data_IF_530047451287
#
_entry.id   IF_530047451287
#
_cell.length_a   1.000
_cell.length_b   1.000
_cell.length_c   1.000
_cell.angle_alpha   90.00
_cell.angle_beta   90.00
_cell.angle_gamma   90.00
#
_symmetry.space_group_name_H-M   'P 1'
#
loop_
_entity.id
_entity.type
_entity.pdbx_description
1 polymer ?
#
# COMPACT_ATOMS: atom_id res chain seq x y z
N UNK A 1 21.58 36.04 -52.52
CA UNK A 1 21.01 34.20 -51.89
C UNK A 1 19.38 34.05 -52.65
N UNK A 2 19.08 32.92 -53.09
CA UNK A 2 18.13 32.27 -53.75
C UNK A 2 16.98 32.47 -52.51
N UNK A 3 16.04 33.28 -52.84
CA UNK A 3 14.89 33.07 -51.58
C UNK A 3 14.26 31.88 -51.52
N UNK A 4 13.78 30.86 -52.47
CA UNK A 4 13.38 29.51 -52.21
C UNK A 4 14.57 28.78 -51.63
N UNK A 5 15.58 28.83 -51.60
CA UNK A 5 17.00 28.28 -50.60
C UNK A 5 16.68 28.59 -49.41
N UNK A 6 16.68 29.91 -49.33
CA UNK A 6 16.56 30.53 -48.00
C UNK A 6 15.20 29.53 -46.95
N UNK A 7 14.26 29.46 -47.75
CA UNK A 7 12.81 29.04 -47.57
C UNK A 7 12.78 27.66 -46.92
N UNK A 8 13.60 26.81 -47.77
CA UNK A 8 13.49 25.60 -47.68
C UNK A 8 14.56 25.42 -46.50
N UNK A 9 15.57 26.10 -46.23
CA UNK A 9 16.79 25.79 -45.12
C UNK A 9 15.92 25.83 -44.10
N UNK A 10 15.03 27.23 -43.62
CA UNK A 10 14.16 27.58 -43.06
C UNK A 10 13.11 26.17 -42.16
N UNK A 11 12.98 25.67 -43.06
CA UNK A 11 12.07 24.70 -43.02
C UNK A 11 12.56 23.42 -42.21
N UNK A 12 13.93 23.12 -43.19
CA UNK A 12 14.41 21.94 -42.24
C UNK A 12 15.27 22.64 -41.03
N UNK A 13 15.63 23.48 -40.88
CA UNK A 13 16.35 24.12 -39.44
C UNK A 13 14.87 23.65 -38.29
N UNK A 14 13.56 23.85 -38.81
CA UNK A 14 12.55 23.75 -37.80
C UNK A 14 11.85 22.36 -37.50
N UNK A 15 12.42 21.47 -39.04
CA UNK A 15 11.97 20.14 -38.95
C UNK A 15 13.26 19.65 -37.59
N UNK A 16 14.39 19.74 -38.17
CA UNK A 16 15.43 19.20 -36.76
C UNK A 16 15.39 19.77 -35.65
N UNK A 17 14.60 21.35 -35.39
CA UNK A 17 14.49 21.46 -33.82
C UNK A 17 13.66 20.91 -33.35
N UNK A 18 12.42 20.66 -33.92
CA UNK A 18 11.24 19.56 -33.60
C UNK A 18 11.60 17.94 -33.56
N UNK A 19 12.48 17.63 -34.31
CA UNK A 19 12.98 16.47 -33.85
C UNK A 19 13.90 16.35 -33.09
N UNK A 20 15.16 17.15 -32.29
CA UNK A 20 15.80 17.24 -31.79
C UNK A 20 14.78 17.43 -29.99
N UNK A 21 13.84 18.09 -30.27
CA UNK A 21 13.07 18.58 -29.21
C UNK A 21 12.64 17.24 -28.77
N UNK A 22 11.69 16.82 -29.96
CA UNK A 22 11.40 15.53 -29.62
C UNK A 22 11.79 13.90 -29.37
N UNK A 23 13.15 14.28 -29.79
CA UNK A 23 14.38 13.06 -29.54
C UNK A 23 14.83 13.26 -27.83
N UNK A 24 14.82 14.95 -26.96
CA UNK A 24 14.74 15.22 -26.09
C UNK A 24 13.90 14.61 -24.73
N UNK A 25 12.76 15.25 -25.91
CA UNK A 25 11.24 14.84 -24.70
C UNK A 25 11.48 13.48 -24.53
N UNK A 26 11.67 12.92 -25.59
CA UNK A 26 11.51 11.51 -25.36
C UNK A 26 12.99 10.52 -24.61
N UNK A 27 14.13 11.26 -24.53
CA UNK A 27 15.14 10.78 -23.81
C UNK A 27 15.40 10.80 -22.22
N UNK A 28 14.98 12.25 -21.94
CA UNK A 28 14.59 12.56 -20.95
C UNK A 28 13.37 12.97 -20.55
N UNK A 29 12.46 13.13 -20.63
CA UNK A 29 10.91 13.15 -19.79
C UNK A 29 10.27 11.79 -19.37
N UNK A 30 10.35 10.50 -20.85
CA UNK A 30 9.85 10.29 -21.08
C UNK A 30 10.65 8.36 -20.99
N UNK A 31 12.15 8.93 -20.30
CA UNK A 31 13.11 7.93 -20.60
C UNK A 31 12.57 6.71 -19.29
N UNK A 32 12.54 7.08 -18.36
CA UNK A 32 11.89 6.25 -17.03
C UNK A 32 10.39 5.41 -17.56
N UNK A 33 9.50 6.09 -18.47
CA UNK A 33 8.44 5.53 -18.72
C UNK A 33 8.69 4.27 -19.72
N UNK A 34 9.59 4.56 -20.77
CA UNK A 34 10.08 3.77 -21.90
C UNK A 34 10.84 2.24 -21.16
N UNK A 35 11.99 2.46 -19.85
CA UNK A 35 12.21 1.85 -19.21
C UNK A 35 11.56 0.62 -18.52
N UNK A 36 10.35 1.38 -17.49
CA UNK A 36 9.39 0.68 -16.94
C UNK A 36 8.56 0.12 -17.87
N UNK A 37 8.41 -0.09 -18.80
CA UNK A 37 7.94 -0.46 -19.99
C UNK A 37 7.75 -2.17 -19.72
N UNK A 38 6.48 -2.86 -19.74
CA UNK A 38 7.01 -4.21 -18.94
C UNK A 38 7.35 -5.17 -20.48
N UNK A 39 7.26 -4.48 -21.43
CA UNK A 39 7.73 -5.09 -22.75
C UNK A 39 9.40 -4.66 -22.97
N UNK A 40 9.99 -3.67 -22.35
CA UNK A 40 11.30 -3.57 -22.47
C UNK A 40 12.33 -4.57 -21.91
N UNK A 41 12.72 -5.60 -22.07
CA UNK A 41 13.64 -6.23 -21.58
C UNK A 41 15.54 -6.40 -21.31
N UNK A 42 15.75 -5.01 -22.12
CA UNK A 42 17.07 -4.67 -22.04
C UNK A 42 17.91 -4.48 -20.48
N UNK A 43 17.00 -3.65 -19.93
CA UNK A 43 17.29 -2.83 -19.13
C UNK A 43 17.13 -4.68 -18.11
N UNK A 44 16.85 -5.28 -17.73
CA UNK A 44 16.18 -6.18 -16.81
C UNK A 44 17.71 -7.29 -17.14
N UNK A 45 18.02 -7.47 -18.65
CA UNK A 45 19.08 -8.17 -18.64
C UNK A 45 20.25 -7.53 -18.41
N UNK A 46 20.34 -6.50 -18.70
CA UNK A 46 21.62 -5.34 -17.61
C UNK A 46 21.73 -5.83 -16.53
N UNK A 47 20.61 -5.62 -15.70
CA UNK A 47 20.36 -5.85 -14.28
C UNK A 47 21.23 -7.15 -13.41
N UNK A 48 20.77 -8.28 -14.50
CA UNK A 48 21.36 -9.44 -14.57
C UNK A 48 22.66 -10.07 -14.56
N UNK A 49 23.44 -8.50 -14.54
CA UNK A 49 25.02 -8.40 -14.34
C UNK A 49 25.50 -7.70 -13.08
N UNK A 50 24.49 -6.98 -12.45
CA UNK A 50 24.72 -6.58 -11.49
C UNK A 50 24.45 -7.09 -9.81
N UNK A 51 24.94 -7.45 -9.12
CA UNK A 51 25.16 -7.57 -8.29
C UNK A 51 23.45 -7.13 -7.15
N UNK A 52 22.89 -7.42 -7.38
CA UNK A 52 21.53 -6.30 -7.02
C UNK A 52 21.85 -6.93 -5.27
N UNK A 53 21.17 -6.01 -4.83
CA UNK A 53 21.60 -5.68 -3.21
C UNK A 53 20.52 -6.70 -2.29
N UNK A 54 21.23 -6.96 -1.14
CA UNK A 54 20.25 -8.11 -0.47
C UNK A 54 19.06 -7.08 0.84
N UNK A 55 18.28 -7.72 0.25
CA UNK A 55 17.03 -6.87 1.20
C UNK A 55 16.99 -8.47 2.86
N UNK A 56 17.00 -7.34 3.60
CA UNK A 56 16.75 -7.93 5.21
C UNK A 56 16.09 -7.36 5.89
N UNK A 57 15.65 -8.55 7.16
CA UNK A 57 14.45 -7.76 7.89
C UNK A 57 15.00 -7.50 8.81
N UNK A 58 13.83 -7.03 10.46
CA UNK A 58 14.80 -6.30 11.21
C UNK A 58 15.83 -6.87 12.02
N UNK A 59 15.84 -8.15 11.95
CA UNK A 59 16.93 -8.65 13.10
C UNK A 59 18.05 -9.49 12.11
N UNK A 60 18.23 -9.00 10.94
CA UNK A 60 19.33 -9.00 10.32
C UNK A 60 19.35 -10.24 9.20
N UNK A 61 18.22 -11.15 9.70
CA UNK A 61 17.85 -12.44 8.66
C UNK A 61 17.90 -11.86 7.02
N UNK A 62 18.42 -12.72 5.78
CA UNK A 62 18.52 -12.21 4.84
C UNK A 62 17.28 -12.94 4.13
N UNK A 63 16.29 -11.96 3.17
CA UNK A 63 14.98 -12.04 3.15
C UNK A 63 15.18 -12.99 1.01
N UNK A 64 16.26 -11.69 0.34
CA UNK A 64 16.22 -11.79 -0.69
C UNK A 64 18.09 -11.51 -1.11
N UNK A 65 18.58 -12.26 -1.77
CA UNK A 65 19.72 -12.03 -1.77
C UNK A 65 19.94 -12.83 -3.83
N UNK A 66 20.97 -12.07 -4.06
CA UNK A 66 21.80 -12.48 -5.41
C UNK A 66 22.78 -13.65 -5.12
N UNK A 67 22.33 -14.72 -6.56
CA UNK A 67 23.33 -15.68 -6.50
C UNK A 67 24.44 -15.20 -8.22
N UNK A 68 25.94 -15.71 -8.03
CA UNK A 68 26.53 -15.74 -9.09
C UNK A 68 25.89 -17.32 -9.54
N UNK A 69 25.54 -17.19 -10.79
CA UNK A 69 25.31 -18.70 -11.80
C UNK A 69 27.01 -18.68 -12.91
N UNK A 70 26.96 -19.47 -13.52
CA UNK A 70 28.00 -20.13 -13.79
C UNK A 70 28.74 -18.95 -15.45
N UNK A 71 27.15 -18.44 -16.12
CA UNK A 71 27.57 -17.81 -17.08
C UNK A 71 27.85 -16.19 -16.33
N UNK A 72 28.25 -15.90 -15.23
CA UNK A 72 29.04 -14.66 -14.87
C UNK A 72 27.18 -13.62 -14.78
N UNK A 73 26.35 -14.35 -14.84
CA UNK A 73 24.66 -13.64 -13.87
C UNK A 73 24.76 -13.96 -12.89
N UNK A 74 23.51 -12.92 -12.06
CA UNK A 74 23.25 -12.60 -10.70
C UNK A 74 22.11 -13.57 -11.19
N UNK A 75 21.47 -14.63 -10.36
CA UNK A 75 20.22 -15.45 -10.16
C UNK A 75 19.67 -14.51 -8.86
N UNK A 76 18.07 -14.17 -8.80
CA UNK A 76 17.79 -13.66 -7.72
C UNK A 76 17.18 -14.99 -6.87
N UNK A 77 17.35 -14.97 -5.17
CA UNK A 77 16.77 -16.41 -4.48
C UNK A 77 16.53 -15.41 -3.53
N UNK A 78 15.61 -16.24 -2.61
CA UNK A 78 14.43 -16.24 -1.41
C UNK A 78 14.79 -16.59 -0.19
N UNK A 79 15.26 -16.51 0.60
CA UNK A 79 15.50 -17.30 1.49
C UNK A 79 14.17 -17.92 2.11
N UNK A 80 14.13 -19.00 3.57
CA UNK A 80 13.07 -19.76 3.82
C UNK A 80 12.32 -18.74 4.40
N UNK A 81 13.00 -17.36 5.17
CA UNK A 81 12.25 -16.18 5.89
C UNK A 81 11.67 -15.67 4.74
N UNK A 82 12.37 -15.19 3.77
CA UNK A 82 12.06 -13.93 2.34
C UNK A 82 10.49 -15.15 1.58
N UNK A 83 10.35 -16.03 2.11
CA UNK A 83 9.20 -16.39 1.50
C UNK A 83 7.99 -16.47 2.15
N UNK A 84 8.10 -16.36 3.59
CA UNK A 84 7.19 -15.70 4.70
C UNK A 84 6.78 -14.44 4.03
N UNK A 85 7.54 -13.45 3.50
CA UNK A 85 7.18 -12.15 2.87
C UNK A 85 7.15 -11.92 1.61
N UNK A 86 6.73 -13.17 1.43
CA UNK A 86 6.72 -13.20 -0.28
C UNK A 86 6.17 -11.90 -1.08
N UNK A 87 4.50 -11.64 -0.40
CA UNK A 87 3.62 -10.30 -1.02
C UNK A 87 4.24 -9.12 -0.09
N UNK A 88 5.13 -9.10 0.68
CA UNK A 88 5.79 -7.68 0.81
C UNK A 88 7.32 -7.45 0.31
N UNK A 89 8.20 -8.31 0.35
CA UNK A 89 8.56 -8.07 0.06
C UNK A 89 8.89 -8.49 -2.21
N UNK A 90 7.85 -8.94 -2.65
CA UNK A 90 7.95 -9.41 -3.94
C UNK A 90 8.80 -10.26 -4.84
N UNK A 91 8.87 -10.10 -6.11
CA UNK A 91 10.00 -11.03 -6.46
C UNK A 91 10.36 -10.27 -7.89
N UNK A 92 11.63 -10.45 -8.30
CA UNK A 92 11.82 -9.78 -9.32
C UNK A 92 12.82 -10.81 -10.33
N UNK A 93 11.96 -11.51 -11.03
CA UNK A 93 12.64 -12.03 -12.60
C UNK A 93 11.96 -11.47 -13.84
N UNK A 94 13.09 -12.18 -14.74
CA UNK A 94 13.38 -11.25 -16.29
C UNK A 94 11.54 -11.72 -17.43
N UNK A 95 11.07 -12.84 -16.71
CA UNK A 95 10.02 -13.16 -17.52
C UNK A 95 8.66 -12.77 -16.66
N UNK A 96 8.75 -12.87 -15.25
CA UNK A 96 7.48 -12.49 -14.74
C UNK A 96 7.08 -11.48 -14.46
N UNK A 97 8.58 -10.48 -14.54
CA UNK A 97 8.32 -8.63 -14.19
C UNK A 97 9.31 -8.97 -12.70
N UNK A 98 8.56 -7.88 -11.90
CA UNK A 98 8.99 -7.32 -10.42
C UNK A 98 7.80 -6.87 -9.55
N UNK A 99 7.85 -6.85 -8.36
CA UNK A 99 6.82 -6.61 -7.60
C UNK A 99 7.05 -6.14 -6.19
N UNK A 100 6.46 -5.59 -5.35
CA UNK A 100 6.62 -5.31 -4.31
C UNK A 100 8.18 -4.55 -4.00
N UNK A 101 8.44 -4.66 -2.80
CA UNK A 101 9.57 -4.06 -2.51
C UNK A 101 10.89 -3.94 -3.50
N UNK A 102 11.07 -5.35 -4.18
CA UNK A 102 11.70 -5.41 -5.42
C UNK A 102 11.51 -4.16 -5.89
N UNK A 103 10.08 -3.96 -6.94
CA UNK A 103 10.12 -2.88 -7.66
C UNK A 103 10.44 -1.37 -7.07
N UNK A 104 9.87 -1.62 -5.70
CA UNK A 104 9.66 -0.13 -5.33
C UNK A 104 11.12 0.98 -5.10
N UNK A 105 12.26 -0.79 -4.72
CA UNK A 105 14.08 0.33 -4.45
C UNK A 105 14.70 -0.69 -5.22
N UNK A 106 14.21 -0.71 -6.83
CA UNK A 106 14.77 -1.37 -7.70
C UNK A 106 16.09 -0.52 -8.46
N UNK A 107 15.81 0.86 -7.75
CA UNK A 107 16.94 1.81 -8.19
C UNK A 107 17.84 1.81 -6.94
N UNK A 108 17.73 1.58 -6.29
CA UNK A 108 18.88 1.30 -4.82
C UNK A 108 19.14 -0.20 -4.68
N UNK A 109 18.47 -1.33 -5.02
CA UNK A 109 19.04 -2.39 -5.24
C UNK A 109 19.74 -2.83 -6.17
N UNK A 110 19.66 -2.19 -7.20
CA UNK A 110 20.94 -1.90 -8.79
C UNK A 110 21.48 -0.91 -8.73
N UNK A 111 22.52 -0.69 -7.70
CA UNK A 111 22.87 1.08 -7.20
C UNK A 111 22.68 2.23 -8.73
N UNK A 112 21.42 2.15 -8.87
CA UNK A 112 21.08 3.13 -9.62
C UNK A 112 21.58 4.70 -8.53
N UNK A 113 22.29 5.26 -8.47
CA UNK A 113 22.89 6.52 -8.08
C UNK A 113 22.25 7.46 -9.48
N UNK A 114 22.67 8.85 -9.19
CA UNK A 114 22.17 9.94 -10.00
C UNK A 114 23.33 10.22 -11.01
N UNK A 115 23.09 10.62 -11.77
CA UNK A 115 24.15 10.59 -13.29
C UNK A 115 25.48 10.99 -13.51
N UNK A 116 25.28 11.73 -12.07
CA UNK A 116 26.68 12.58 -11.56
C UNK A 116 27.58 11.77 -11.15
N UNK A 117 27.31 10.43 -10.15
CA UNK A 117 27.94 9.76 -9.39
C UNK A 117 28.19 8.27 -10.26
N UNK A 118 27.16 7.56 -11.25
CA UNK A 118 28.12 7.06 -11.95
C UNK A 118 29.15 7.36 -12.92
N UNK A 119 28.99 8.35 -13.31
CA UNK A 119 30.27 8.98 -14.60
C UNK A 119 31.98 8.40 -13.37
N UNK A 120 31.44 9.62 -12.20
CA UNK A 120 32.24 9.14 -11.12
C UNK A 120 33.00 7.83 -10.91
N UNK A 121 32.23 6.30 -10.49
CA UNK A 121 32.12 5.26 -10.41
C UNK A 121 32.49 4.50 -11.69
N UNK A 122 32.48 5.15 -13.02
CA UNK A 122 32.81 4.23 -14.15
C UNK A 122 34.03 4.65 -14.51
N UNK A 123 34.14 5.78 -14.35
CA UNK A 123 36.15 6.26 -14.46
C UNK A 123 36.83 5.62 -13.35
N UNK A 124 36.76 5.21 -12.04
CA UNK A 124 37.00 4.74 -11.35
C UNK A 124 37.06 3.30 -11.32
N UNK A 125 36.63 2.46 -12.62
CA UNK A 125 36.73 0.89 -12.56
C UNK A 125 35.67 0.09 -11.54
N UNK A 126 34.97 0.83 -10.89
CA UNK A 126 34.07 0.08 -9.84
C UNK A 126 32.93 -0.76 -10.65
N UNK A 127 32.99 -1.66 -10.32
CA UNK A 127 31.54 -2.25 -10.81
C UNK A 127 30.43 -2.33 -10.00
N UNK A 128 29.26 -1.89 -10.76
CA UNK A 128 28.29 -1.30 -10.69
C UNK A 128 27.85 -2.59 -9.16
N UNK A 129 27.09 -2.39 -8.19
CA UNK A 129 26.65 -2.76 -7.80
C UNK A 129 25.28 -2.81 -6.29
N UNK A 130 24.41 -3.66 -5.83
CA UNK A 130 23.15 -2.93 -5.56
C UNK A 130 23.46 -2.45 -3.79
N UNK A 131 22.70 -1.33 -3.64
CA UNK A 131 22.61 -1.23 -2.42
C UNK A 131 21.74 -2.23 -1.89
N UNK A 132 21.78 -2.53 -0.19
CA UNK A 132 21.28 -3.39 0.99
C UNK A 132 20.05 -2.84 1.44
N UNK A 133 18.78 -3.51 1.57
CA UNK A 133 17.61 -2.67 1.94
C UNK A 133 17.39 -3.57 3.49
N UNK A 134 17.66 -2.97 4.48
CA UNK A 134 16.99 -3.11 5.78
C UNK A 134 15.75 -2.87 6.02
N UNK A 135 14.63 -3.79 6.14
CA UNK A 135 13.12 -3.42 6.51
C UNK A 135 12.78 -3.22 8.16
N UNK A 136 11.61 -3.34 8.21
CA UNK A 136 10.75 -3.51 9.85
C UNK A 136 10.69 -4.42 9.79
N UNK A 137 10.53 -5.98 8.83
CA UNK A 137 9.60 -7.07 8.70
C UNK A 137 10.07 -7.76 10.16
N UNK A 138 9.38 -8.19 11.05
CA UNK A 138 9.64 -9.04 12.26
C UNK A 138 9.56 -10.64 11.74
N UNK A 139 10.38 -11.11 11.66
CA UNK A 139 10.38 -13.12 10.83
C UNK A 139 9.41 -13.68 12.24
N UNK A 140 9.58 -13.11 13.05
CA UNK A 140 9.19 -13.87 14.41
C UNK A 140 7.80 -14.00 14.56
N UNK A 141 7.27 -12.48 14.48
CA UNK A 141 5.71 -11.73 14.30
C UNK A 141 5.25 -12.51 13.15
N UNK A 142 6.20 -12.43 11.80
CA UNK A 142 5.34 -12.91 10.27
C UNK A 142 4.67 -14.61 10.53
N UNK A 143 5.72 -15.01 11.52
CA UNK A 143 5.60 -16.72 11.65
C UNK A 143 4.21 -16.75 12.42
N UNK A 144 3.79 -15.92 13.86
CA UNK A 144 2.53 -16.44 14.45
C UNK A 144 1.51 -15.66 13.49
N UNK A 145 1.81 -14.65 12.74
CA UNK A 145 0.36 -14.34 11.92
C UNK A 145 0.23 -15.11 11.05
N UNK A 146 0.93 -16.01 10.21
CA UNK A 146 0.55 -16.79 9.12
C UNK A 146 -0.05 -18.19 10.59
N UNK A 147 0.53 -18.36 11.32
CA UNK A 147 0.03 -19.80 12.11
C UNK A 147 -1.44 -19.49 12.82
N UNK A 148 -1.53 -18.16 12.68
CA UNK A 148 -2.94 -17.37 13.27
C UNK A 148 -3.92 -17.73 12.64
N UNK A 149 -3.59 -17.60 10.83
CA UNK A 149 -4.12 -17.62 10.04
C UNK A 149 -5.18 -18.97 9.85
N UNK A 150 -4.71 -19.94 10.27
CA UNK A 150 -4.48 -21.59 10.42
C UNK A 150 -5.03 -22.09 8.75
N UNK A 151 -4.71 -22.11 7.93
CA UNK A 151 -4.36 -22.04 6.30
C UNK A 151 -5.57 -21.24 5.79
N UNK A 152 -6.67 -20.55 6.64
CA UNK A 152 -7.57 -19.48 6.05
C UNK A 152 -7.59 -18.71 5.06
N UNK A 153 -8.17 -18.45 3.93
CA UNK A 153 -7.86 -17.37 3.07
C UNK A 153 -7.41 -15.88 3.69
N UNK A 154 -6.85 -14.59 3.50
CA UNK A 154 -7.37 -13.74 4.48
C UNK A 154 -5.53 -12.87 4.45
N UNK A 155 -5.64 -11.93 5.50
CA UNK A 155 -4.36 -11.21 5.37
C UNK A 155 -4.54 -10.54 7.07
N UNK A 156 -3.32 -10.17 7.10
CA UNK A 156 -2.71 -9.98 8.81
C UNK A 156 -1.73 -9.22 8.45
N UNK A 157 -2.02 -7.24 8.93
CA UNK A 157 -1.28 -6.01 9.20
C UNK A 157 -0.97 -5.97 10.77
N UNK A 158 0.26 -5.50 10.69
CA UNK A 158 0.35 -5.14 12.07
C UNK A 158 1.47 -4.00 12.20
N UNK A 159 1.15 -2.80 12.61
CA UNK A 159 1.93 -1.60 12.37
C UNK A 159 2.47 -1.11 13.85
N UNK A 160 3.61 -0.35 13.86
CA UNK A 160 3.98 -0.07 14.92
C UNK A 160 3.17 1.29 15.52
N UNK A 161 2.75 2.03 16.02
CA UNK A 161 1.81 3.06 15.83
C UNK A 161 2.48 3.99 15.95
N UNK A 162 3.47 4.17 17.45
CA UNK A 162 4.30 5.35 17.09
C UNK A 162 5.25 5.93 16.09
N UNK A 163 6.03 4.86 15.26
CA UNK A 163 6.55 5.12 13.78
C UNK A 163 5.88 4.83 12.44
N UNK A 164 4.57 4.37 12.29
CA UNK A 164 4.24 3.77 11.23
C UNK A 164 5.36 2.62 10.87
N UNK A 165 5.97 1.85 11.26
CA UNK A 165 7.00 0.89 10.99
C UNK A 165 6.15 -0.59 10.79
N UNK A 166 5.73 -1.06 9.60
CA UNK A 166 5.27 -2.32 8.98
C UNK A 166 6.35 -3.36 9.50
N UNK A 167 5.19 -3.97 10.43
CA UNK A 167 6.02 -5.43 10.98
C UNK A 167 5.33 -6.75 10.69
N UNK A 168 4.96 -7.09 10.41
CA UNK A 168 3.85 -7.77 9.62
C UNK A 168 3.02 -7.44 8.37
N UNK A 169 3.19 -7.99 7.50
CA UNK A 169 1.98 -7.87 6.43
C UNK A 169 1.92 -9.52 5.52
N UNK A 170 0.98 -10.14 5.99
CA UNK A 170 0.69 -11.27 5.65
C UNK A 170 -0.32 -11.49 4.56
N UNK A 171 -0.26 -12.05 3.35
CA UNK A 171 -1.46 -12.58 2.51
C UNK A 171 -1.34 -13.86 2.27
N UNK A 172 -2.70 -14.57 2.62
CA UNK A 172 -3.14 -15.88 2.22
C UNK A 172 -4.35 -16.48 1.34
N UNK A 173 -3.80 -17.45 0.40
CA UNK A 173 -2.92 -17.82 0.30
C UNK A 173 -1.91 -17.00 -0.40
N UNK A 174 -0.66 -17.44 -0.05
CA UNK A 174 0.38 -17.32 -0.87
C UNK A 174 1.22 -18.17 -2.40
N UNK A 175 2.63 -17.77 -2.13
CA UNK A 175 3.40 -18.11 -2.99
C UNK A 175 4.92 -18.56 -2.63
N UNK A 176 5.88 -19.56 -3.15
CA UNK A 176 6.86 -19.38 -2.95
C UNK A 176 7.94 -18.75 -4.35
N UNK A 177 8.60 -17.61 -4.33
CA UNK A 177 9.15 -16.49 -4.85
C UNK A 177 9.87 -17.16 -5.59
N UNK A 178 11.13 -17.95 -4.87
CA UNK A 178 11.90 -19.19 -5.78
C UNK A 178 11.20 -19.60 -7.44
N UNK A 179 9.80 -19.89 -7.16
CA UNK A 179 9.13 -20.67 -7.98
C UNK A 179 8.73 -19.55 -9.06
N UNK A 180 8.63 -18.20 -9.48
CA UNK A 180 8.13 -17.84 -10.16
C UNK A 180 9.12 -17.34 -11.60
N UNK A 181 10.30 -17.82 -11.78
CA UNK A 181 11.21 -17.85 -12.82
C UNK A 181 10.37 -19.31 -13.77
N UNK A 182 9.64 -20.12 -13.18
CA UNK A 182 8.93 -21.14 -14.20
C UNK A 182 7.66 -20.50 -14.49
N UNK A 183 7.56 -19.91 -15.74
CA UNK A 183 6.61 -20.09 -16.08
C UNK A 183 5.23 -20.98 -16.61
N UNK A 184 5.43 -21.61 -16.24
CA UNK A 184 4.11 -22.81 -16.14
C UNK A 184 3.62 -23.01 -14.85
N UNK A 185 4.66 -22.10 -13.53
CA UNK A 185 3.84 -21.94 -12.32
C UNK A 185 3.48 -20.85 -12.05
N UNK A 186 4.01 -19.69 -12.73
CA UNK A 186 3.70 -18.43 -12.86
C UNK A 186 2.20 -18.29 -13.10
N UNK A 187 1.83 -18.91 -14.29
CA UNK A 187 0.71 -18.71 -15.28
C UNK A 187 -0.56 -19.46 -14.64
N UNK A 188 -0.02 -20.90 -13.87
CA UNK A 188 -0.88 -21.19 -12.83
C UNK A 188 -1.49 -20.51 -11.55
N UNK A 189 -0.27 -19.71 -11.12
CA UNK A 189 -0.48 -19.09 -9.77
C UNK A 189 -1.87 -17.82 -10.25
N UNK A 190 -1.56 -17.10 -11.42
CA UNK A 190 -2.04 -16.36 -12.51
C UNK A 190 -4.05 -16.57 -12.12
N UNK A 191 -4.19 -17.55 -13.31
CA UNK A 191 -5.64 -18.22 -13.11
C UNK A 191 -5.92 -18.81 -12.49
N UNK A 192 -5.12 -18.86 -11.19
CA UNK A 192 -6.24 -19.59 -9.94
C UNK A 192 -6.71 -18.58 -9.14
N UNK A 193 -7.96 -18.34 -10.17
CA UNK A 193 -8.82 -17.14 -9.86
C UNK A 193 -9.83 -17.36 -8.48
N UNK A 194 -9.64 -18.85 -7.22
CA UNK A 194 -10.54 -19.09 -6.58
C UNK A 194 -10.05 -18.67 -5.61
N UNK A 195 -8.33 -19.14 -5.65
CA UNK A 195 -7.80 -18.35 -4.51
C UNK A 195 -6.59 -17.26 -4.75
N UNK A 196 -6.46 -16.78 -5.56
CA UNK A 196 -5.71 -15.10 -5.95
C UNK A 196 -4.24 -15.39 -5.40
N UNK A 197 -3.13 -16.67 -5.14
CA UNK A 197 -2.48 -16.55 -4.68
C UNK A 197 -1.26 -15.24 -5.12
N UNK A 198 -1.04 -14.87 -5.83
CA UNK A 198 -0.48 -13.43 -6.34
C UNK A 198 -1.04 -12.17 -5.87
N UNK A 199 -2.31 -12.20 -5.54
CA UNK A 199 -2.78 -10.48 -4.75
C UNK A 199 -2.57 -10.10 -3.70
N UNK A 200 -2.19 -9.19 -3.07
CA UNK A 200 -1.64 -8.50 -2.29
C UNK A 200 -2.62 -8.61 -1.24
N UNK A 201 -3.56 -9.77 -0.60
CA UNK A 201 -4.70 -8.79 0.73
C UNK A 201 -4.53 -7.83 1.54
N UNK A 202 -3.33 -7.69 1.68
CA UNK A 202 -2.93 -6.75 2.86
C UNK A 202 -3.41 -5.20 1.76
N UNK A 203 -3.12 -5.27 0.90
CA UNK A 203 -2.65 -3.61 -0.06
C UNK A 203 -3.86 -3.44 -1.15
N UNK A 204 -4.00 -4.54 -1.77
CA UNK A 204 -4.61 -4.62 -2.80
C UNK A 204 -6.19 -5.07 -3.22
N UNK A 205 -6.29 -5.96 -2.08
CA UNK A 205 -7.81 -6.32 -2.07
C UNK A 205 -8.53 -5.67 -1.43
N UNK A 206 -10.04 -5.34 -1.68
CA UNK A 206 -11.28 -4.54 -0.58
C UNK A 206 -12.03 -5.22 0.00
N UNK A 207 -12.14 -5.01 1.03
CA UNK A 207 -13.42 -6.10 1.65
C UNK A 207 -14.53 -4.70 2.64
N UNK A 208 -15.66 -5.12 3.01
CA UNK A 208 -16.14 -4.74 3.95
C UNK A 208 -16.25 -4.67 4.83
N UNK A 209 -15.58 -3.71 5.93
CA UNK A 209 -14.12 -3.37 7.13
C UNK A 209 -16.26 -4.02 8.27
N UNK A 210 -17.37 -4.18 7.98
CA UNK A 210 -18.59 -3.94 8.87
C UNK A 210 -17.85 -3.15 10.23
N UNK A 211 -18.28 -3.97 11.09
CA UNK A 211 -17.94 -3.20 12.78
C UNK A 211 -17.19 -2.69 13.10
N UNK A 212 -15.80 -3.01 12.21
CA UNK A 212 -14.66 -2.31 12.48
C UNK A 212 -14.79 -1.10 12.58
N UNK A 213 -15.03 -0.34 11.31
CA UNK A 213 -15.48 0.81 11.01
C UNK A 213 -16.11 1.31 11.66
N UNK A 214 -17.15 0.94 13.04
CA UNK A 214 -17.76 1.88 13.96
C UNK A 214 -16.40 2.94 15.00
N UNK A 215 -15.12 1.94 14.39
CA UNK A 215 -13.87 3.30 15.42
C UNK A 215 -13.72 4.70 14.89
N UNK A 216 -14.22 4.53 14.09
CA UNK A 216 -13.80 6.12 12.76
C UNK A 216 -14.85 6.44 13.39
N UNK A 217 -16.40 6.50 12.87
CA UNK A 217 -17.50 6.73 13.70
C UNK A 217 -17.25 7.45 15.62
N UNK A 218 -16.69 6.43 15.86
CA UNK A 218 -16.62 6.51 17.71
C UNK A 218 -15.72 8.02 17.71
N UNK A 219 -14.29 7.98 16.61
CA UNK A 219 -13.04 8.88 16.82
C UNK A 219 -13.99 10.64 16.35
N UNK A 220 -14.62 10.50 15.68
CA UNK A 220 -15.83 11.43 14.68
C UNK A 220 -16.41 12.02 15.89
N UNK A 221 -17.39 11.00 16.47
CA UNK A 221 -18.49 11.60 17.24
C UNK A 221 -17.67 12.38 18.81
N UNK A 222 -16.74 11.78 19.01
CA UNK A 222 -16.00 12.31 20.59
C UNK A 222 -14.83 13.21 19.85
N UNK A 223 -14.46 13.17 19.16
CA UNK A 223 -13.55 14.65 18.53
C UNK A 223 -14.39 15.98 18.21
N UNK A 224 -15.39 15.37 17.81
CA UNK A 224 -16.47 16.78 17.62
C UNK A 224 -16.92 17.18 18.73
N UNK A 225 -16.84 16.92 19.96
CA UNK A 225 -17.86 17.28 20.80
C UNK A 225 -19.21 17.12 20.71
N UNK A 226 -19.31 16.58 19.90
CA UNK A 226 -20.88 16.22 19.81
C UNK A 226 -22.10 15.29 20.96
N UNK A 227 -20.85 13.95 21.24
CA UNK A 227 -20.87 13.07 22.13
C UNK A 227 -19.66 12.79 23.37
N UNK A 228 -20.18 12.11 24.14
CA UNK A 228 -19.06 11.79 25.07
C UNK A 228 -19.47 10.31 25.53
N UNK A 229 -17.91 9.42 25.91
CA UNK A 229 -18.45 8.14 25.96
C UNK A 229 -19.57 7.70 27.09
N UNK A 230 -20.52 8.38 27.70
CA UNK A 230 -21.55 8.31 28.25
C UNK A 230 -22.54 9.19 27.86
N UNK A 231 -22.63 9.08 26.22
CA UNK A 231 -23.52 9.77 26.13
C UNK A 231 -25.20 8.89 25.35
N UNK A 232 -26.15 8.77 26.00
CA UNK A 232 -26.96 7.45 26.21
C UNK A 232 -27.66 7.79 24.76
N UNK A 233 -27.77 6.58 23.97
CA UNK A 233 -28.67 6.57 22.75
C UNK A 233 -29.28 5.43 22.75
N UNK A 234 -30.26 5.47 22.29
CA UNK A 234 -31.10 3.96 22.14
C UNK A 234 -30.77 2.46 21.04
N UNK A 235 -30.46 1.72 21.62
CA UNK A 235 -30.21 0.40 20.95
C UNK A 235 -31.55 -0.07 20.72
N UNK A 236 -32.85 0.33 20.45
CA UNK A 236 -34.15 -0.02 19.58
C UNK A 236 -33.61 -0.58 18.93
N UNK A 237 -34.15 -1.62 18.08
CA UNK A 237 -34.54 -2.78 16.68
C UNK A 237 -35.48 -3.07 16.80
N UNK A 238 -35.77 -3.01 15.23
CA UNK A 238 -35.01 -2.22 13.94
C UNK A 238 -35.46 -0.81 14.21
N UNK A 239 -34.82 -0.25 13.33
CA UNK A 239 -34.92 1.44 13.37
C UNK A 239 -34.96 1.41 11.67
N UNK A 240 -35.63 3.11 11.30
CA UNK A 240 -35.32 3.25 10.07
C UNK A 240 -34.09 3.93 10.06
N UNK A 241 -33.06 3.90 9.43
CA UNK A 241 -32.09 4.85 8.67
C UNK A 241 -31.81 4.83 7.87
N UNK A 242 -31.72 6.49 6.95
CA UNK A 242 -32.17 7.03 5.38
C UNK A 242 -33.34 5.90 4.81
N UNK A 243 -34.09 6.13 5.79
CA UNK A 243 -35.24 5.69 4.83
C UNK A 243 -35.48 4.34 4.66
N UNK A 244 -34.32 3.32 5.44
CA UNK A 244 -34.05 1.81 4.70
C UNK A 244 -34.43 1.26 6.31
N UNK A 245 -34.64 0.11 6.71
CA UNK A 245 -34.85 -0.83 7.78
C UNK A 245 -33.41 -1.02 7.86
N UNK A 246 -33.31 -1.06 9.33
CA UNK A 246 -31.53 -1.72 10.27
C UNK A 246 -32.20 -2.09 11.41
N UNK A 247 -31.65 -3.20 11.84
CA UNK A 247 -31.67 -3.87 12.66
C UNK A 247 -30.24 -3.95 13.26
N UNK A 248 -30.31 -4.70 14.81
CA UNK A 248 -28.92 -5.21 15.67
C UNK A 248 -28.93 -6.63 14.85
N UNK A 249 -27.59 -7.35 15.51
CA UNK A 249 -27.72 -8.93 15.16
C UNK A 249 -28.44 -9.54 15.94
N UNK A 250 -29.28 -9.97 15.21
CA UNK A 250 -29.90 -11.05 15.80
C UNK A 250 -31.06 -10.37 16.59
N UNK A 251 -31.85 -8.88 16.29
CA UNK A 251 -32.45 -8.75 16.35
C UNK A 251 -32.69 -7.78 18.02
N UNK A 252 -31.06 -7.91 18.37
CA UNK A 252 -31.29 -7.42 20.13
C UNK A 252 -31.72 -6.25 20.16
N UNK A 253 -32.46 -5.95 21.40
CA UNK A 253 -32.85 -4.73 22.08
C UNK A 253 -31.71 -4.14 23.19
N UNK A 254 -31.64 -3.32 23.44
CA UNK A 254 -30.43 -2.58 24.21
C UNK A 254 -30.63 -1.49 25.18
N UNK A 255 -31.68 -0.87 24.42
CA UNK A 255 -32.79 0.20 25.14
C UNK A 255 -32.04 1.37 25.30
N UNK A 256 -31.73 2.08 26.05
CA UNK A 256 -30.93 3.31 26.36
C UNK A 256 -29.31 2.81 26.79
N UNK A 257 -28.64 2.87 26.46
CA UNK A 257 -26.86 2.69 26.41
C UNK A 257 -26.06 3.47 26.06
N UNK A 258 -25.29 3.61 26.60
CA UNK A 258 -24.21 4.82 26.64
C UNK A 258 -22.97 4.38 25.52
N UNK A 259 -22.53 5.23 24.83
CA UNK A 259 -21.33 4.73 23.34
C UNK A 259 -20.68 3.75 23.77
N UNK A 260 -20.04 3.73 25.41
CA UNK A 260 -18.97 2.66 25.59
C UNK A 260 -19.68 1.24 25.48
N UNK A 261 -20.74 1.45 26.03
CA UNK A 261 -21.55 0.09 25.95
C UNK A 261 -21.86 -0.30 24.78
N UNK A 262 -22.25 0.61 23.96
CA UNK A 262 -22.61 0.34 22.22
C UNK A 262 -21.51 -0.10 21.39
N UNK A 263 -20.21 0.58 22.01
CA UNK A 263 -18.81 0.27 21.07
C UNK A 263 -18.48 -1.54 21.52
N UNK A 264 -19.01 -1.71 23.02
CA UNK A 264 -18.17 -2.92 22.97
C UNK A 264 -19.21 -4.28 22.84
N UNK A 265 -20.66 -3.96 22.43
CA UNK A 265 -21.39 -4.33 22.19
C UNK A 265 -21.61 -4.38 20.90
N UNK A 266 -21.11 -3.45 19.72
CA UNK A 266 -21.17 -3.46 18.44
C UNK A 266 -22.53 -3.22 18.05
N UNK A 267 -23.16 -2.81 18.52
CA UNK A 267 -24.96 -1.81 18.59
C UNK A 267 -24.78 -1.13 17.15
N UNK A 268 -25.54 -1.69 16.12
CA UNK A 268 -25.92 -1.13 14.46
C UNK A 268 -26.34 0.33 14.82
N UNK A 269 -27.36 -0.35 15.55
CA UNK A 269 -28.50 0.99 15.75
C UNK A 269 -28.25 1.94 16.40
N UNK A 270 -27.21 1.70 17.39
CA UNK A 270 -26.54 3.36 17.61
C UNK A 270 -25.78 3.89 17.09
N UNK A 271 -24.94 3.09 16.84
CA UNK A 271 -23.65 3.26 15.59
C UNK A 271 -24.37 3.82 14.50
N UNK A 272 -25.40 3.79 13.87
CA UNK A 272 -26.08 4.72 12.81
C UNK A 272 -26.95 5.52 12.46
N UNK A 273 -27.20 5.66 14.13
CA UNK A 273 -27.79 7.08 14.54
C UNK A 273 -27.13 8.02 14.82
N UNK A 274 -25.71 7.75 15.17
CA UNK A 274 -24.64 8.70 15.37
C UNK A 274 -24.36 9.40 14.15
N UNK A 275 -23.92 8.22 13.34
CA UNK A 275 -23.22 8.85 11.88
C UNK A 275 -24.43 9.51 10.97
N UNK A 276 -26.17 9.48 11.29
CA UNK A 276 -26.64 10.28 10.98
C UNK A 276 -26.68 11.71 11.68
N UNK A 277 -26.82 11.44 13.21
CA UNK A 277 -26.28 12.75 13.80
C UNK A 277 -25.23 13.98 13.28
N UNK A 278 -23.98 13.05 13.35
CA UNK A 278 -23.07 13.78 12.74
C UNK A 278 -23.08 14.29 11.39
N UNK A 279 -23.97 13.56 10.54
CA UNK A 279 -23.78 14.12 8.50
C UNK A 279 -22.73 13.50 8.70
N UNK A 280 -23.09 14.01 6.95
CA UNK A 280 -22.16 13.15 5.85
C UNK A 280 -20.83 14.21 5.79
N UNK A 281 -20.98 15.97 5.53
CA UNK A 281 -19.87 16.15 5.68
C UNK A 281 -18.83 15.69 7.00
N UNK A 282 -19.45 15.59 8.06
CA UNK A 282 -18.26 15.42 9.19
C UNK A 282 -18.19 14.24 9.16
N UNK A 283 -18.66 13.06 8.84
CA UNK A 283 -18.40 11.57 8.38
C UNK A 283 -17.02 11.50 7.25
N UNK A 284 -17.33 12.56 6.30
CA UNK A 284 -16.22 12.24 5.33
C UNK A 284 -15.27 12.94 5.24
N UNK A 285 -15.01 14.32 6.52
CA UNK A 285 -13.40 14.69 6.90
C UNK A 285 -13.36 13.94 8.33
N UNK A 286 -13.51 13.14 8.51
CA UNK A 286 -12.89 12.17 9.38
C UNK A 286 -12.37 10.53 8.76
N UNK A 287 -12.89 10.48 7.42
CA UNK A 287 -12.89 9.52 6.93
C UNK A 287 -11.36 9.90 6.07
N UNK A 288 -11.53 11.03 5.27
CA UNK A 288 -10.69 11.72 5.00
C UNK A 288 -8.92 12.17 6.00
N UNK A 289 -9.36 12.68 6.98
CA UNK A 289 -8.27 12.48 8.42
C UNK A 289 -7.44 11.25 8.57
N UNK A 290 -8.51 9.87 8.03
CA UNK A 290 -7.91 8.40 8.36
C UNK A 290 -7.24 7.99 7.40
N UNK A 291 -7.86 8.86 5.78
CA UNK A 291 -6.74 7.99 4.83
C UNK A 291 -7.71 7.55 3.73
N UNK A 292 -9.08 7.52 4.06
CA UNK A 292 -9.64 7.47 3.16
C UNK A 292 -10.07 7.92 1.74
N UNK A 293 -10.40 8.02 0.75
CA UNK A 293 -10.19 8.52 -0.78
C UNK A 293 -8.76 8.41 -1.46
N UNK A 294 -8.05 8.25 -0.95
CA UNK A 294 -6.87 8.18 -1.39
C UNK A 294 -5.90 6.85 -1.46
N UNK A 295 -5.17 6.05 -2.32
CA UNK A 295 -3.90 4.97 -2.44
C UNK A 295 -3.24 5.67 -0.86
N UNK A 296 -3.04 4.20 0.46
CA UNK A 296 -2.03 4.29 1.22
C UNK A 296 -1.20 4.76 1.15
N UNK A 297 -0.17 5.42 1.85
CA UNK A 297 1.05 6.12 1.79
C UNK A 297 1.64 5.04 2.50
N UNK A 298 2.31 3.53 1.64
CA UNK A 298 3.38 3.20 1.76
C UNK A 298 4.74 3.19 0.92
N UNK A 299 5.48 2.57 1.03
CA UNK A 299 6.89 2.25 0.29
C UNK A 299 6.92 1.55 -0.71
N UNK A 300 5.32 1.38 -1.19
CA UNK A 300 5.44 0.08 -2.41
C UNK A 300 4.70 0.62 -3.51
N UNK A 301 4.71 -0.27 -4.63
CA UNK A 301 4.34 0.44 -6.05
C UNK A 301 2.55 0.90 -6.03
N UNK A 302 2.69 1.98 -6.56
CA UNK A 302 1.40 2.75 -6.96
C UNK A 302 0.45 1.66 -7.25
N UNK A 303 0.67 1.54 -8.58
CA UNK A 303 0.25 -0.08 -9.29
C UNK A 303 -0.52 -0.94 -8.34
N UNK A 304 0.25 -1.44 -7.18
CA UNK A 304 0.15 -2.56 -6.39
C UNK A 304 -0.52 -2.13 -5.02
N UNK A 305 -1.41 -0.78 -4.98
CA UNK A 305 -2.09 -0.55 -3.72
C UNK A 305 -3.20 -0.27 -4.36
N UNK A 306 -4.16 -0.07 -3.57
CA UNK A 306 -5.82 0.17 -3.37
C UNK A 306 -6.58 0.87 -2.40
N UNK A 307 -6.60 2.15 -3.09
CA UNK A 307 -7.35 2.99 -2.35
C UNK A 307 -8.67 1.92 -1.07
N UNK A 308 -9.25 3.24 -0.31
CA UNK A 308 -10.20 2.41 0.90
C UNK A 308 -11.47 3.53 0.81
N UNK A 309 -12.34 3.41 0.87
CA UNK A 309 -13.39 4.17 0.77
C UNK A 309 -15.05 3.76 -0.04
N UNK A 310 -15.48 4.48 -0.37
CA UNK A 310 -16.93 3.92 -0.86
C UNK A 310 -16.74 3.92 -2.43
N UNK A 311 -17.10 2.21 -2.89
CA UNK A 311 -17.03 2.01 -4.56
C UNK A 311 -17.92 1.65 -5.07
N UNK A 312 -18.31 2.10 -6.18
CA UNK A 312 -20.08 1.81 -6.61
C UNK A 312 -19.26 0.99 -7.76
N UNK A 313 -19.27 -0.39 -7.45
CA UNK A 313 -19.13 -1.22 -8.52
C UNK A 313 -19.67 -1.23 -10.18
N UNK A 314 -20.63 -0.72 -9.75
CA UNK A 314 -21.59 -0.67 -11.43
C UNK A 314 -21.33 0.60 -12.32
N UNK A 315 -20.69 1.47 -11.61
CA UNK A 315 -20.37 2.72 -12.59
C UNK A 315 -18.62 2.43 -12.30
N UNK A 316 -18.15 1.74 -11.71
CA UNK A 316 -16.76 1.04 -11.55
C UNK A 316 -15.47 2.40 -10.91
N UNK A 317 -16.26 3.01 -10.01
CA UNK A 317 -15.62 4.62 -9.53
C UNK A 317 -15.97 4.53 -7.86
N UNK A 318 -15.40 5.53 -7.23
CA UNK A 318 -15.31 5.82 -6.19
C UNK A 318 -16.13 6.84 -5.81
N UNK A 319 -16.93 7.16 -4.99
CA UNK A 319 -17.84 8.25 -4.49
C UNK A 319 -17.36 8.88 -3.26
N UNK A 320 -17.66 10.23 -3.38
CA UNK A 320 -17.37 11.01 -2.15
C UNK A 320 -18.34 10.65 -1.38
N UNK A 321 -17.71 10.09 0.66
CA UNK A 321 -19.04 9.60 1.50
C UNK A 321 -19.96 11.19 1.62
N UNK A 322 -19.89 12.28 1.05
CA UNK A 322 -20.65 13.35 1.45
C UNK A 322 -21.63 13.39 0.49
N UNK A 323 -21.69 12.58 -0.65
CA UNK A 323 -22.72 12.71 -1.57
C UNK A 323 -23.99 12.36 -0.82
N UNK A 324 -25.12 12.62 -1.74
CA UNK A 324 -26.16 12.81 -1.79
C UNK A 324 -27.05 10.86 -1.73
N UNK A 325 -26.14 10.52 -2.84
CA UNK A 325 -25.61 9.02 -2.92
C UNK A 325 -25.79 8.02 -1.79
N UNK A 326 -25.07 8.46 -0.84
CA UNK A 326 -24.73 7.93 0.10
C UNK A 326 -25.66 7.58 1.46
N UNK A 327 -25.62 6.21 2.17
CA UNK A 327 -26.62 6.66 3.49
C UNK A 327 -25.60 6.72 4.53
N UNK A 328 -25.78 6.91 5.49
CA UNK A 328 -24.32 7.63 5.87
C UNK A 328 -24.73 6.95 7.65
N UNK A 329 -25.71 6.63 7.54
CA UNK A 329 -26.01 6.04 8.73
C UNK A 329 -25.48 4.55 8.85
N UNK A 330 -25.45 3.64 7.49
CA UNK A 330 -24.93 2.60 6.86
C UNK A 330 -22.87 2.44 6.71
N UNK A 331 -22.97 3.73 6.33
CA UNK A 331 -21.27 3.84 6.52
C UNK A 331 -20.41 4.01 7.80
N UNK A 332 -21.55 4.89 8.70
CA UNK A 332 -20.90 4.68 9.85
C UNK A 332 -20.97 3.24 10.54
N UNK A 333 -21.90 1.87 10.19
CA UNK A 333 -21.31 1.05 10.86
C UNK A 333 -20.74 -0.04 9.82
N UNK A 334 -19.88 0.41 8.78
CA UNK A 334 -19.07 -0.43 8.16
C UNK A 334 -19.41 -0.86 6.73
N UNK A 335 -20.45 -0.36 6.44
CA UNK A 335 -21.72 -0.69 4.87
C UNK A 335 -21.53 0.03 3.87
N UNK A 336 -22.98 -0.27 3.28
CA UNK A 336 -23.03 1.64 2.32
C UNK A 336 -21.76 0.96 1.14
N UNK A 337 -21.60 0.17 0.79
CA UNK A 337 -20.38 -0.07 -0.28
C UNK A 337 -19.05 0.63 0.13
N UNK A 338 -19.13 0.40 1.24
CA UNK A 338 -17.73 0.51 2.14
C UNK A 338 -16.78 -0.29 1.74
N UNK A 339 -15.52 -0.30 1.16
CA UNK A 339 -14.99 -1.46 0.96
C UNK A 339 -13.57 -0.81 1.31
N UNK A 340 -12.38 -1.34 2.16
CA UNK A 340 -11.49 -1.01 2.98
C UNK A 340 -10.07 -2.14 2.66
N UNK A 341 -8.91 -1.87 2.35
CA UNK A 341 -7.85 -2.81 2.36
C UNK A 341 -7.46 -2.88 4.04
N UNK A 342 -6.63 -3.62 4.37
CA UNK A 342 -6.45 -4.40 5.87
C UNK A 342 -5.24 -3.94 6.18
N UNK A 343 -4.52 -3.24 5.48
CA UNK A 343 -3.12 -2.07 5.70
C UNK A 343 -4.25 -0.47 6.69
N UNK A 344 -5.33 -0.01 5.36
CA UNK A 344 -5.93 0.72 5.84
C UNK A 344 -6.73 0.84 7.28
N UNK A 345 -7.19 -0.61 7.51
CA UNK A 345 -7.98 -0.85 9.22
C UNK A 345 -6.90 -0.62 9.97
N UNK A 346 -5.32 -1.27 9.74
CA UNK A 346 -4.62 -1.14 10.48
C UNK A 346 -3.67 0.34 11.02
N UNK A 347 -4.18 0.95 9.93
CA UNK A 347 -3.80 2.48 9.98
C UNK A 347 -4.47 2.80 11.21
N UNK A 348 -6.23 3.02 10.81
CA UNK A 348 -6.86 3.39 12.06
C UNK A 348 -6.53 2.66 13.14
N UNK A 349 -6.54 1.59 13.81
CA UNK A 349 -6.10 1.16 14.63
C UNK A 349 -4.62 2.07 15.36
N UNK A 350 -3.85 1.71 14.94
CA UNK A 350 -2.30 2.19 15.25
C UNK A 350 -2.88 4.11 15.56
N UNK A 351 -3.85 4.44 14.96
CA UNK A 351 -3.84 5.85 14.97
C UNK A 351 -4.65 6.33 16.06
N UNK A 352 -5.92 5.15 16.66
CA UNK A 352 -6.25 5.47 17.94
C UNK A 352 -4.94 4.94 18.97
N UNK A 353 -4.27 4.00 18.67
CA UNK A 353 -3.11 3.77 19.78
C UNK A 353 -2.67 4.99 20.03
N UNK A 354 -2.13 5.89 18.95
CA UNK A 354 -0.81 6.58 19.21
C UNK A 354 -1.68 7.98 19.22
N UNK A 355 -2.18 8.23 20.13
CA UNK A 355 -3.16 9.17 20.41
C UNK A 355 -3.59 10.50 19.40
N UNK A 356 -4.44 9.32 18.49
CA UNK A 356 -5.27 10.52 17.44
C UNK A 356 -4.10 10.74 16.13
N UNK A 357 -2.63 10.48 16.52
CA UNK A 357 -1.71 10.61 14.92
C UNK A 357 -1.61 9.81 14.45
N UNK A 358 -1.86 9.76 12.94
CA UNK A 358 -1.69 8.67 11.82
C UNK A 358 -0.26 8.85 11.90
N UNK A 359 0.49 7.80 11.26
CA UNK A 359 1.73 8.49 10.76
C UNK A 359 1.51 7.67 9.30
N UNK A 360 2.25 8.15 8.26
CA UNK A 360 2.90 7.24 7.48
C UNK A 360 3.81 6.05 7.53
N UNK A 361 2.29 4.57 7.31
CA UNK A 361 2.90 3.22 7.04
C UNK A 361 4.37 3.13 6.06
N UNK A 362 5.60 2.20 6.75
CA UNK A 362 6.94 2.15 5.82
C UNK A 362 7.53 0.81 6.30
N UNK A 363 7.72 -0.21 4.94
CA UNK A 363 8.27 -1.34 5.24
C UNK A 363 9.88 -1.11 5.27
N UNK A 364 10.51 -0.44 4.97
CA UNK A 364 12.03 -0.62 4.84
C UNK A 364 12.64 0.67 5.56
N UNK A 365 13.27 0.69 6.54
CA UNK A 365 14.18 1.16 7.58
C UNK A 365 14.89 1.98 7.56
N UNK A 366 16.10 1.43 6.20
CA UNK A 366 17.24 1.97 5.43
C UNK A 366 17.18 1.11 4.79
N UNK A 367 18.61 2.11 3.45
CA UNK A 367 19.23 1.43 2.31
C UNK A 367 20.96 1.41 2.98
N UNK A 368 21.56 0.61 2.91
CA UNK A 368 22.86 0.63 3.29
C UNK A 368 23.78 0.61 1.94
N UNK A 369 24.75 1.15 1.85
CA UNK A 369 25.48 0.73 0.79
C UNK A 369 26.58 -0.69 1.34
N UNK A 370 27.23 -0.76 -0.25
CA UNK A 370 28.22 -1.59 -0.35
C UNK A 370 29.26 -2.16 1.13
N UNK A 371 29.68 -0.49 1.42
CA UNK A 371 30.91 -0.15 2.29
C UNK A 371 30.39 -0.22 3.74
N UNK A 372 28.59 -1.02 4.27
CA UNK A 372 27.99 -0.60 4.74
C UNK A 372 27.33 0.66 5.29
N UNK A 373 27.82 1.67 4.90
CA UNK A 373 26.90 3.20 5.47
C UNK A 373 25.60 3.32 5.09
N UNK A 374 25.19 3.81 5.68
CA UNK A 374 23.77 4.44 6.04
C UNK A 374 23.35 5.44 4.69
N UNK A 375 23.17 4.89 3.81
CA UNK A 375 23.15 5.92 2.56
C UNK A 375 21.37 6.98 2.61
N UNK A 376 20.34 5.94 3.33
CA UNK A 376 19.37 6.81 3.60
C UNK A 376 18.28 6.04 4.92
N UNK A 377 17.77 6.78 5.45
CA UNK A 377 17.30 6.49 6.54
C UNK A 377 15.52 7.07 6.39
N UNK A 378 14.54 6.14 6.40
CA UNK A 378 13.38 6.37 6.15
C UNK A 378 13.29 7.04 7.68
N UNK A 379 12.78 8.03 8.27
CA UNK A 379 12.23 8.20 9.38
C UNK A 379 10.79 8.12 9.32
N UNK A 380 10.19 8.07 11.12
CA UNK A 380 8.68 8.05 11.16
C UNK A 380 7.76 9.55 10.62
N UNK A 381 7.16 9.56 10.00
CA UNK A 381 6.81 10.76 9.13
C UNK A 381 4.92 10.69 10.02
N UNK A 382 4.67 11.83 10.50
CA UNK A 382 3.08 12.21 10.97
C UNK A 382 2.48 12.71 9.51
N UNK A 383 1.28 11.63 10.06
CA UNK A 383 0.32 12.10 8.00
C UNK A 383 -0.61 13.10 8.74
N UNK A 384 -1.31 13.06 9.69
CA UNK A 384 -2.33 13.83 9.78
C UNK A 384 -2.47 13.77 11.16
N UNK A 385 -2.93 14.80 11.93
CA UNK A 385 -3.74 14.61 13.30
C UNK A 385 -5.15 14.46 13.00
N UNK A 386 -5.45 13.14 13.70
CA UNK A 386 -7.06 12.49 12.97
C UNK A 386 -7.60 12.93 14.10
N UNK A 387 -7.35 13.13 15.08
CA UNK A 387 -8.42 13.66 16.65
C UNK A 387 -6.92 14.23 17.55
N UNK A 388 -8.03 14.96 18.15
CA UNK A 388 -7.25 15.57 19.74
C UNK A 388 -6.45 14.31 20.74
N UNK A 389 -5.64 14.55 21.21
CA UNK A 389 -5.65 13.39 22.40
C UNK A 389 -6.42 13.44 23.44
N UNK A 390 -6.01 12.30 24.16
CA UNK A 390 -7.57 11.88 25.24
C UNK A 390 -6.87 12.90 26.50
N UNK A 391 -7.38 13.56 26.93
CA UNK A 391 -7.32 14.68 27.76
C UNK A 391 -7.14 13.85 29.38
#
# INVERSE_FOLDING_TARGET
MNAPILKLFGLFLVLFAALAAMTSYNSVINADAYRENDKNSRPQIEEQRIHRGVIRARDGSVLARSRLQKSSLYERRYSQQGALFAHAIGYDYLRTGRAGLEREHNDDLTGRRSELTSIVDQLRGRQRVGDSIITNLDPGAQRVAIAALQGRKGSIVAIEPATGKVRVMVSTPGYDPNRLDDEGVFDKLSTDDANSPLLNRATQAGYAPGSTFKVVTAAAALDSGEFTPQSMVSGKSPISVSGAPLQNFSNEQFGMIPLTTALTKSVNTVWAQVAEKLGRERMSEYMTRFGFGSDPPLDYPDGQMRESGIYDVKARKWIEPDSGRVDIGRVGIGQERLNVTPLQMATVAATVANDGVRMKPHLADRVVDVDGRTVERIKPEQAERVMSASS
#
